data_IF_300679487965
#
_entry.id   IF_300679487965
#
_cell.length_a   1.000
_cell.length_b   1.000
_cell.length_c   1.000
_cell.angle_alpha   90.00
_cell.angle_beta   90.00
_cell.angle_gamma   90.00
#
_symmetry.space_group_name_H-M   'P 1'
#
loop_
_entity.id
_entity.type
_entity.pdbx_description
1 polymer ?
#
# COMPACT_ATOMS: atom_id res chain seq x y z
N UNK A 1 65.08 -7.08 -17.80
CA UNK A 1 63.65 -8.02 -16.63
C UNK A 1 62.81 -7.21 -15.73
N UNK A 2 61.52 -7.23 -15.76
CA UNK A 2 61.64 -6.31 -14.45
C UNK A 2 60.72 -4.77 -14.53
N UNK A 3 59.73 -4.74 -15.65
CA UNK A 3 58.00 -5.44 -14.95
C UNK A 3 57.60 -4.58 -13.85
N UNK A 4 56.92 -3.08 -14.20
CA UNK A 4 55.62 -3.23 -12.72
C UNK A 4 54.99 -2.03 -13.45
N UNK A 5 54.03 -2.51 -14.36
CA UNK A 5 52.85 -1.89 -14.69
C UNK A 5 52.13 -1.94 -13.63
N UNK A 6 52.09 -0.65 -12.94
CA UNK A 6 50.63 -0.49 -11.94
C UNK A 6 49.99 0.43 -12.50
N UNK A 7 48.81 -0.06 -13.26
CA UNK A 7 47.51 0.33 -13.42
C UNK A 7 46.80 1.12 -12.58
N UNK A 8 46.74 2.17 -12.35
CA UNK A 8 45.82 2.32 -10.49
C UNK A 8 44.44 3.04 -11.42
N UNK A 9 43.56 1.66 -11.51
CA UNK A 9 41.92 1.96 -12.18
C UNK A 9 41.68 2.28 -10.86
N UNK A 10 40.76 3.74 -10.74
CA UNK A 10 40.00 4.02 -10.00
C UNK A 10 38.47 3.49 -9.84
N UNK A 11 38.18 2.84 -8.85
CA UNK A 11 37.01 1.84 -9.24
C UNK A 11 35.34 2.97 -9.55
N UNK A 12 34.72 2.42 -10.65
CA UNK A 12 33.58 2.78 -10.46
C UNK A 12 32.65 2.84 -9.28
N UNK A 13 32.13 4.63 -8.46
CA UNK A 13 31.31 3.99 -7.90
C UNK A 13 30.27 4.31 -8.96
N UNK A 14 29.65 3.84 -8.76
CA UNK A 14 28.07 3.04 -9.07
C UNK A 14 26.62 3.65 -8.03
N UNK A 15 26.88 4.81 -8.22
CA UNK A 15 25.73 5.08 -7.23
C UNK A 15 24.66 3.85 -7.63
N UNK A 16 24.51 2.72 -6.85
CA UNK A 16 23.59 1.54 -6.46
C UNK A 16 22.32 2.95 -5.87
N UNK A 17 21.58 3.33 -7.11
CA UNK A 17 20.26 3.50 -6.79
C UNK A 17 19.46 2.71 -6.29
N UNK A 18 19.34 3.02 -4.64
CA UNK A 18 18.37 1.88 -4.36
C UNK A 18 16.93 2.28 -4.99
N UNK A 19 16.74 0.90 -5.98
CA UNK A 19 15.48 0.93 -6.34
C UNK A 19 14.40 0.89 -5.36
N UNK A 20 13.91 2.25 -4.57
CA UNK A 20 12.58 2.03 -4.34
C UNK A 20 11.74 1.26 -5.31
N UNK A 21 11.79 0.29 -4.76
CA UNK A 21 10.91 -0.56 -5.81
C UNK A 21 9.41 -0.21 -6.01
N UNK A 22 9.37 -0.21 -7.88
CA UNK A 22 8.44 0.57 -8.25
C UNK A 22 7.52 -0.82 -7.85
N UNK A 23 6.73 -1.40 -6.96
CA UNK A 23 5.94 -1.61 -6.87
C UNK A 23 4.56 -0.94 -7.77
N UNK A 24 4.12 -1.63 -8.74
CA UNK A 24 3.48 -0.62 -9.27
C UNK A 24 1.85 -0.27 -8.94
N UNK A 25 1.55 0.33 -8.27
CA UNK A 25 0.97 0.75 -7.59
C UNK A 25 -0.52 0.62 -8.28
N UNK A 26 -1.21 -0.08 -7.49
CA UNK A 26 -2.47 -0.35 -8.21
C UNK A 26 -3.90 0.73 -8.55
N UNK A 27 -4.50 0.97 -9.57
CA UNK A 27 -4.84 2.14 -9.93
C UNK A 27 -5.75 2.47 -8.43
N UNK A 28 -6.11 4.02 -8.80
CA UNK A 28 -6.75 4.33 -7.28
C UNK A 28 -5.88 4.34 -6.35
N UNK A 29 -4.89 4.21 -6.41
CA UNK A 29 -3.55 4.21 -4.97
C UNK A 29 -2.95 4.83 -5.40
N UNK A 30 -2.33 5.58 -4.25
CA UNK A 30 -1.45 6.62 -4.16
C UNK A 30 -0.10 6.07 -3.12
N UNK A 31 0.77 6.19 -3.42
CA UNK A 31 2.06 5.92 -2.47
C UNK A 31 1.82 6.72 -1.02
N UNK A 32 1.22 5.69 0.01
CA UNK A 32 1.35 6.67 1.48
C UNK A 32 2.97 6.77 1.52
N UNK A 33 3.22 7.59 1.63
CA UNK A 33 5.07 7.99 2.12
C UNK A 33 5.32 6.60 2.84
N UNK A 34 6.52 6.29 1.96
CA UNK A 34 7.28 5.14 2.32
C UNK A 34 7.71 5.03 3.96
N UNK A 35 7.75 6.44 4.45
CA UNK A 35 8.09 6.18 6.43
C UNK A 35 6.77 6.54 7.29
N UNK A 36 5.68 7.06 6.71
CA UNK A 36 4.63 7.42 7.44
C UNK A 36 3.61 6.04 7.56
N UNK A 37 3.93 4.78 6.79
CA UNK A 37 3.65 3.68 7.14
C UNK A 37 3.92 2.82 7.95
N UNK A 38 5.22 2.92 7.47
CA UNK A 38 6.16 2.54 7.85
C UNK A 38 6.23 2.39 9.36
N UNK A 39 5.90 3.62 9.73
CA UNK A 39 5.89 3.82 11.73
C UNK A 39 4.10 3.32 11.86
N UNK A 40 3.12 3.47 11.29
CA UNK A 40 1.80 3.53 11.06
C UNK A 40 1.90 1.28 11.61
N UNK A 41 2.41 0.88 10.81
CA UNK A 41 2.15 -0.43 10.27
C UNK A 41 3.49 -1.62 11.20
N UNK A 42 4.71 -0.55 10.92
CA UNK A 42 5.92 -1.56 11.86
C UNK A 42 6.01 -0.99 13.10
N UNK A 43 5.85 0.51 13.44
CA UNK A 43 6.29 0.36 15.06
C UNK A 43 4.74 0.65 15.79
N UNK A 44 3.72 1.00 15.17
CA UNK A 44 2.26 0.75 15.98
C UNK A 44 2.28 2.24 16.89
N UNK A 45 3.28 3.05 16.88
CA UNK A 45 3.61 4.45 17.52
C UNK A 45 2.30 5.64 16.86
N UNK A 46 1.42 5.14 16.08
CA UNK A 46 0.58 6.19 15.84
C UNK A 46 -0.46 5.50 15.63
N UNK A 47 -1.53 5.23 16.42
CA UNK A 47 -3.06 4.80 15.94
C UNK A 47 -3.46 5.39 14.41
N UNK A 48 -4.14 4.89 13.75
CA UNK A 48 -4.52 5.05 12.03
C UNK A 48 -5.75 5.67 12.87
N UNK A 49 -6.56 6.69 12.08
CA UNK A 49 -7.42 7.09 12.39
C UNK A 49 -8.84 5.88 12.53
N UNK A 50 -9.51 6.18 12.85
CA UNK A 50 -10.92 4.71 12.67
C UNK A 50 -11.13 4.01 11.55
N UNK A 51 -11.60 5.34 10.72
CA UNK A 51 -11.60 4.91 9.21
C UNK A 51 -11.17 4.01 9.03
N UNK A 52 -9.53 4.38 8.60
CA UNK A 52 -8.36 3.55 7.77
C UNK A 52 -8.39 2.34 8.83
N UNK A 53 -8.55 1.90 9.97
CA UNK A 53 -8.54 0.96 11.08
C UNK A 53 -9.57 0.20 10.57
N UNK A 54 -10.77 0.29 9.87
CA UNK A 54 -11.97 -0.22 9.67
C UNK A 54 -11.92 -0.94 8.43
N UNK A 55 -11.43 0.05 7.50
CA UNK A 55 -11.18 -0.30 6.10
C UNK A 55 -9.73 -1.53 6.14
N UNK A 56 -8.98 -1.29 7.17
CA UNK A 56 -7.52 -1.95 7.03
C UNK A 56 -7.86 -3.55 7.52
N UNK A 57 -8.93 -3.53 8.41
CA UNK A 57 -9.62 -5.32 8.88
C UNK A 57 -10.34 -5.98 7.65
N UNK A 58 -11.17 -4.78 6.87
CA UNK A 58 -11.78 -5.54 5.73
C UNK A 58 -10.46 -5.73 4.48
N UNK A 59 -9.38 -5.55 4.46
CA UNK A 59 -8.19 -5.31 3.60
C UNK A 59 -7.83 -7.08 4.46
N UNK A 60 -7.45 -6.88 5.41
CA UNK A 60 -6.86 -8.36 5.84
C UNK A 60 -7.93 -9.48 5.70
N UNK A 61 -8.64 -9.20 6.11
CA UNK A 61 -10.35 -9.92 5.32
C UNK A 61 -10.26 -10.79 4.66
N UNK A 62 -9.62 -9.62 3.52
CA UNK A 62 -10.20 -10.64 2.14
C UNK A 62 -8.87 -11.09 1.65
N UNK A 63 -7.59 -10.50 1.53
CA UNK A 63 -6.47 -10.48 1.72
C UNK A 63 -5.30 -11.35 1.77
N UNK A 64 -5.62 -11.42 3.68
CA UNK A 64 -4.69 -11.93 4.11
C UNK A 64 -5.42 -13.13 5.22
N UNK A 65 -6.66 -13.54 4.55
CA UNK A 65 -7.54 -14.05 5.72
C UNK A 65 -6.96 -15.13 6.84
N UNK A 66 -5.89 -15.81 6.01
CA UNK A 66 -4.92 -16.69 6.88
C UNK A 66 -3.90 -16.43 7.72
N UNK A 67 -3.66 -15.19 7.29
CA UNK A 67 -2.12 -14.79 8.49
C UNK A 67 -2.54 -13.51 9.25
N UNK A 68 -2.90 -14.78 10.64
CA UNK A 68 -2.88 -14.21 11.92
C UNK A 68 -2.28 -12.89 12.10
N UNK A 69 -1.53 -12.90 12.14
CA UNK A 69 -0.60 -11.64 12.39
C UNK A 69 -0.14 -10.62 11.08
N UNK A 70 -0.72 -10.58 10.14
CA UNK A 70 -1.12 -9.39 8.83
C UNK A 70 -1.74 -8.44 9.59
N UNK A 71 -0.90 -7.60 9.44
CA UNK A 71 -1.67 -5.77 10.07
C UNK A 71 -1.49 -5.12 8.57
N UNK A 72 -3.28 -4.52 8.59
CA UNK A 72 -3.07 -4.38 7.33
C UNK A 72 -3.67 -2.40 7.60
N UNK A 73 -4.22 -1.38 6.92
CA UNK A 73 -4.80 -0.47 6.84
C UNK A 73 -5.66 -0.24 5.67
N UNK A 74 -6.16 0.33 5.50
CA UNK A 74 -7.24 0.99 4.12
C UNK A 74 -7.39 2.30 3.88
N UNK A 75 -7.22 2.45 2.88
CA UNK A 75 -7.48 4.04 2.01
C UNK A 75 -8.45 4.20 1.09
N UNK A 76 -9.44 4.80 1.15
CA UNK A 76 -10.13 5.11 -0.20
C UNK A 76 -9.60 5.97 -1.38
N UNK A 77 -9.19 6.87 -0.61
CA UNK A 77 -8.63 8.15 -1.23
C UNK A 77 -8.89 8.46 -2.62
N UNK A 78 -8.47 8.50 -3.80
CA UNK A 78 -8.49 8.72 -5.16
C UNK A 78 -9.78 7.75 -6.00
N UNK A 79 -9.54 6.28 -5.18
CA UNK A 79 -10.52 4.84 -5.88
C UNK A 79 -11.79 5.33 -5.12
N UNK A 80 -12.09 6.70 -4.45
CA UNK A 80 -13.13 6.44 -3.35
C UNK A 80 -14.56 7.03 -5.01
N UNK A 81 -14.27 7.61 -6.20
CA UNK A 81 -15.44 7.53 -6.65
C UNK A 81 -15.92 6.05 -7.51
N UNK A 82 -14.75 5.76 -7.78
CA UNK A 82 -14.98 4.25 -8.53
C UNK A 82 -14.96 2.99 -7.19
N UNK A 83 -15.62 3.15 -6.64
CA UNK A 83 -15.34 2.70 -5.43
C UNK A 83 -14.41 1.69 -4.81
N UNK A 84 -13.27 2.16 -5.27
CA UNK A 84 -12.33 1.24 -4.62
C UNK A 84 -11.07 1.91 -3.64
N UNK A 85 -10.99 0.77 -2.93
CA UNK A 85 -9.79 1.22 -2.06
C UNK A 85 -8.78 0.42 -1.62
N UNK A 86 -7.40 1.12 -0.85
CA UNK A 86 -5.83 0.47 -1.56
C UNK A 86 -5.89 0.22 0.50
N UNK A 87 -5.34 -1.58 -0.20
CA UNK A 87 -4.80 -1.84 1.21
C UNK A 87 -3.30 -1.79 1.23
N UNK A 88 -2.71 -1.24 2.45
CA UNK A 88 -1.64 -1.20 2.83
C UNK A 88 -1.35 -2.60 3.84
N UNK A 89 -0.74 -3.45 3.63
CA UNK A 89 -0.29 -4.79 4.57
C UNK A 89 0.62 -4.92 5.32
N UNK A 90 1.22 -5.24 5.77
CA UNK A 90 2.40 -6.07 6.44
C UNK A 90 2.15 -7.85 6.37
N UNK A 91 2.47 -8.32 5.63
CA UNK A 91 2.71 -9.86 5.92
C UNK A 91 3.19 -10.53 6.87
N UNK A 92 3.27 -11.81 7.16
CA UNK A 92 4.22 -12.67 7.94
C UNK A 92 5.79 -12.33 7.84
N UNK A 93 6.23 -12.15 6.50
CA UNK A 93 7.34 -12.32 6.10
C UNK A 93 8.10 -10.77 6.43
N UNK A 94 7.09 -9.72 6.90
CA UNK A 94 7.62 -8.73 7.15
C UNK A 94 7.52 -7.81 6.24
N UNK A 95 7.32 -7.88 4.78
CA UNK A 95 6.84 -7.14 3.82
C UNK A 95 5.75 -6.21 3.69
N UNK A 96 5.99 -5.28 3.18
CA UNK A 96 4.76 -4.32 2.60
C UNK A 96 4.17 -4.43 1.80
N UNK A 97 3.13 -4.97 1.28
CA UNK A 97 2.13 -5.43 0.14
C UNK A 97 1.07 -4.23 -0.28
N UNK A 98 1.02 -3.69 -0.72
CA UNK A 98 0.02 -2.95 -1.79
C UNK A 98 -1.26 -3.05 -2.39
N UNK A 99 -2.42 -3.29 -2.60
CA UNK A 99 -3.45 -4.11 -3.36
C UNK A 99 -4.40 -3.31 -3.21
N UNK A 100 -5.03 -2.97 -4.58
CA UNK A 100 -6.43 -2.27 -4.81
C UNK A 100 -7.47 -3.60 -4.25
N UNK A 101 -8.84 -2.92 -3.94
CA UNK A 101 -10.06 -3.82 -3.43
C UNK A 101 -11.50 -2.82 -3.66
N UNK A 102 -12.37 -3.67 -4.06
CA UNK A 102 -13.64 -3.10 -3.99
C UNK A 102 -13.75 -2.37 -2.70
N UNK A 103 -14.80 -1.29 -2.65
CA UNK A 103 -15.28 -0.81 -1.17
C UNK A 103 -16.25 -1.22 -0.86
N UNK A 104 -16.97 -1.64 0.70
CA UNK A 104 -18.18 -2.28 0.76
C UNK A 104 -19.65 -1.56 0.46
N UNK A 105 -20.04 -2.47 0.48
CA UNK A 105 -21.46 -2.43 -0.03
C UNK A 105 -21.76 -1.02 0.84
N UNK A 106 -22.65 -0.47 0.83
CA UNK A 106 -23.28 0.83 0.93
C UNK A 106 -22.13 2.11 1.24
N UNK A 107 -21.23 1.91 1.13
CA UNK A 107 -19.96 2.50 1.42
C UNK A 107 -19.90 4.10 0.76
N UNK A 108 -20.42 5.17 1.24
CA UNK A 108 -20.26 6.80 0.78
C UNK A 108 -19.43 7.00 -0.34
N UNK A 109 -19.79 7.15 -1.63
CA UNK A 109 -18.98 7.23 -2.40
C UNK A 109 -18.97 9.13 -3.28
N UNK A 110 -20.33 9.72 -2.79
CA UNK A 110 -20.16 10.54 -3.05
C UNK A 110 -22.16 11.35 -2.52
N UNK A 111 -22.50 12.61 -2.59
CA UNK A 111 -23.57 13.07 -2.28
C UNK A 111 -24.93 12.36 -2.37
N UNK A 112 -25.55 11.57 -1.77
CA UNK A 112 -26.53 10.70 -2.43
C UNK A 112 -26.25 9.75 -2.93
N UNK A 113 -24.32 9.14 -2.70
CA UNK A 113 -24.62 8.21 -3.66
C UNK A 113 -23.63 6.52 -2.64
N UNK A 114 -23.82 6.05 -2.83
CA UNK A 114 -23.03 4.52 -2.17
C UNK A 114 -22.71 3.93 -3.17
N UNK A 115 -21.17 2.79 -2.80
CA UNK A 115 -20.79 1.71 -3.48
C UNK A 115 -22.21 0.72 -3.63
N UNK A 116 -22.01 0.26 -4.57
CA UNK A 116 -23.21 -1.38 -4.81
C UNK A 116 -22.45 -2.43 -5.18
N UNK A 117 -22.90 -3.84 -4.67
CA UNK A 117 -22.07 -4.72 -4.65
C UNK A 117 -21.07 -5.55 -5.77
N UNK A 118 -21.47 -4.64 -7.22
CA UNK A 118 -20.70 -4.68 -8.45
C UNK A 118 -19.24 -3.96 -8.16
N UNK A 119 -19.22 -2.98 -6.93
CA UNK A 119 -18.35 -1.57 -7.39
C UNK A 119 -18.49 -0.64 -8.05
N UNK A 120 -19.62 -0.05 -7.79
CA UNK A 120 -19.94 1.05 -8.68
C UNK A 120 -20.13 1.80 -7.75
N UNK A 121 -20.43 3.13 -8.16
CA UNK A 121 -20.91 4.41 -7.32
C UNK A 121 -21.87 4.86 -7.81
N UNK A 122 -22.93 4.52 -6.86
CA UNK A 122 -24.64 4.38 -7.47
C UNK A 122 -25.39 5.03 -6.90
N UNK A 123 -26.07 6.22 -7.35
CA UNK A 123 -27.33 6.52 -6.37
C UNK A 123 -27.97 5.71 -5.25
N UNK A 124 -28.09 6.65 -3.99
CA UNK A 124 -28.27 5.71 -2.68
C UNK A 124 -30.02 6.43 -3.19
N UNK A 125 -30.92 5.06 -3.36
CA UNK A 125 -32.35 5.01 -3.62
C UNK A 125 -32.67 5.52 -2.17
#
# INVERSE_FOLDING_TARGET
>A
MISTRVLLVFATLAPACIAGGNTSLPQGCRPISGNSIKNLVQTGTERPPRAAQALGRICKNRLHKHENNATCIGDAGVGLPDCIMCCVCRGNDGNIQYNGTKLPNRFPCGPNKKCNPRGECVVSK
#
